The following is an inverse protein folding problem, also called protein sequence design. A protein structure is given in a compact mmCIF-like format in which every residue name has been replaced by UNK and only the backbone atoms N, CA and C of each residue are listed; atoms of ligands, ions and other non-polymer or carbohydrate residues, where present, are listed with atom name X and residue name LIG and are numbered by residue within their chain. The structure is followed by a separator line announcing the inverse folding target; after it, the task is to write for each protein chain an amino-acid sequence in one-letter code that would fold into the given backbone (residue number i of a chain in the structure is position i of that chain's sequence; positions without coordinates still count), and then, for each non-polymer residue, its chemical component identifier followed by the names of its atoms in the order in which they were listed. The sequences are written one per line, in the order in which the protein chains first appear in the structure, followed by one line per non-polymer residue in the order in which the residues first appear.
data_IF_610085133179
#
_entry.id   IF_610085133179
#
_cell.length_a   1.000
_cell.length_b   1.000
_cell.length_c   1.000
_cell.angle_alpha   90.00
_cell.angle_beta   90.00
_cell.angle_gamma   90.00
#
_symmetry.space_group_name_H-M   'P 1'
#
loop_
_entity.id
_entity.type
_entity.pdbx_description
1 polymer ?
#
# COMPACT_ATOMS: atom_id res chain seq x y z
N UNK A 1 -20.01 -1.17 -4.62
CA UNK A 1 -18.89 -1.67 -3.99
C UNK A 1 -17.28 -1.39 -4.99
N UNK A 2 -16.21 -1.04 -4.39
CA UNK A 2 -14.93 -1.14 -5.25
C UNK A 2 -13.74 -1.39 -4.73
N UNK A 3 -13.00 -1.76 -5.58
CA UNK A 3 -11.74 -2.39 -5.26
C UNK A 3 -11.13 -1.55 -4.85
N UNK A 4 -9.81 -1.86 -4.00
CA UNK A 4 -8.70 -0.58 -3.84
C UNK A 4 -7.66 -1.06 -3.62
N UNK A 5 -7.13 -2.27 -3.16
CA UNK A 5 -6.19 -3.15 -3.33
C UNK A 5 -5.90 -4.31 -3.63
N UNK A 6 -4.87 -5.12 -4.12
CA UNK A 6 -5.04 -6.50 -4.29
C UNK A 6 -3.50 -6.24 -4.08
N UNK A 7 -3.37 -7.79 -3.48
CA UNK A 7 -1.46 -8.36 -3.56
C UNK A 7 -1.68 -9.98 -3.35
N UNK A 8 -0.59 -10.69 -4.37
CA UNK A 8 -0.17 -12.07 -4.05
C UNK A 8 0.31 -12.45 -2.52
N UNK A 9 0.16 -11.20 -1.55
CA UNK A 9 0.12 -11.68 0.14
C UNK A 9 -0.66 -11.60 0.41
N UNK A 10 -1.31 -12.53 1.11
CA UNK A 10 -2.52 -12.53 1.80
C UNK A 10 -2.62 -11.86 3.10
N UNK A 11 -1.53 -12.20 3.70
CA UNK A 11 -1.00 -11.49 4.98
C UNK A 11 -1.18 -9.98 4.75
N UNK A 12 -0.54 -9.36 3.75
CA UNK A 12 -0.56 -8.07 3.74
C UNK A 12 -1.86 -7.36 3.61
N UNK A 13 -3.14 -8.14 2.70
CA UNK A 13 -4.09 -7.53 2.53
C UNK A 13 -5.23 -8.01 4.08
N UNK A 14 -4.68 -9.03 4.62
CA UNK A 14 -5.56 -9.32 6.39
C UNK A 14 -4.98 -7.65 6.81
N UNK A 15 -3.79 -7.56 6.61
CA UNK A 15 -2.90 -6.83 7.55
C UNK A 15 -4.13 -4.82 7.04
N UNK A 16 -4.15 -4.44 5.74
CA UNK A 16 -4.69 -3.56 5.51
C UNK A 16 -6.25 -3.51 5.99
N UNK A 17 -7.11 -4.85 5.79
CA UNK A 17 -8.35 -5.06 6.25
C UNK A 17 -8.44 -4.58 7.72
N UNK A 18 -7.43 -5.36 8.95
CA UNK A 18 -7.63 -4.76 10.07
C UNK A 18 -7.25 -3.06 10.35
N UNK A 19 -6.48 -2.54 9.40
CA UNK A 19 -6.44 -0.81 9.15
C UNK A 19 -7.95 -0.32 9.00
N UNK A 20 -8.43 -0.54 8.00
CA UNK A 20 -9.63 -0.17 7.69
C UNK A 20 -10.45 -0.47 9.06
N UNK A 21 -10.81 -1.70 9.14
CA UNK A 21 -11.51 -2.08 10.64
C UNK A 21 -11.94 -0.99 11.47
N UNK A 22 -10.20 -0.54 12.13
CA UNK A 22 -9.76 0.31 12.91
C UNK A 22 -10.15 1.57 12.72
N UNK A 23 -9.88 2.05 11.39
CA UNK A 23 -10.82 3.30 10.89
C UNK A 23 -12.45 3.41 10.64
N UNK A 24 -12.94 2.24 10.87
CA UNK A 24 -14.52 2.16 10.65
C UNK A 24 -14.75 2.37 9.58
N UNK A 25 -14.02 2.04 8.89
CA UNK A 25 -14.56 1.90 6.73
C UNK A 25 -14.60 0.13 6.85
N UNK A 26 -16.05 -0.03 6.35
CA UNK A 26 -16.33 -1.04 6.07
C UNK A 26 -15.69 -2.30 4.73
N UNK A 27 -14.98 -3.04 5.18
CA UNK A 27 -14.05 -3.58 3.81
C UNK A 27 -14.31 -5.41 3.66
N UNK A 28 -14.00 -5.99 2.78
CA UNK A 28 -14.27 -7.07 2.81
C UNK A 28 -12.91 -7.85 1.73
N UNK A 29 -12.42 -9.06 2.01
CA UNK A 29 -11.16 -9.91 1.13
C UNK A 29 -12.08 -10.43 0.43
N UNK A 30 -11.59 -10.18 -1.00
CA UNK A 30 -11.87 -11.64 -1.93
C UNK A 30 -10.80 -12.29 -2.50
N UNK A 31 -10.63 -13.20 -2.64
CA UNK A 31 -9.90 -14.06 -3.27
C UNK A 31 -10.18 -13.85 -4.91
N UNK A 32 -9.08 -13.01 -5.95
CA UNK A 32 -9.16 -13.37 -7.08
C UNK A 32 -9.09 -14.61 -7.72
N UNK A 33 -9.92 -14.95 -8.70
CA UNK A 33 -10.17 -16.50 -9.22
C UNK A 33 -9.83 -16.51 -10.47
N UNK A 34 -9.15 -15.39 -11.21
CA UNK A 34 -8.34 -15.31 -12.37
C UNK A 34 -7.42 -16.51 -12.88
N UNK A 35 -8.09 -17.19 -13.18
CA UNK A 35 -7.34 -18.55 -13.62
C UNK A 35 -5.78 -18.68 -14.23
N UNK A 36 -5.62 -17.63 -14.83
CA UNK A 36 -4.25 -17.29 -15.53
C UNK A 36 -2.98 -16.59 -14.66
N UNK A 37 -4.03 -15.75 -13.49
CA UNK A 37 -2.98 -15.20 -12.99
C UNK A 37 -2.36 -15.79 -11.55
N UNK A 38 -1.68 -15.66 -10.72
CA UNK A 38 -1.01 -15.95 -9.45
C UNK A 38 -2.34 -15.60 -8.78
N UNK A 39 -2.41 -16.33 -7.52
CA UNK A 39 -3.64 -15.97 -6.72
C UNK A 39 -3.49 -14.86 -6.28
N UNK A 40 -4.25 -13.98 -6.23
CA UNK A 40 -4.34 -12.50 -5.47
C UNK A 40 -5.35 -12.84 -4.42
N UNK A 41 -5.23 -11.99 -3.23
CA UNK A 41 -5.79 -11.38 -2.40
C UNK A 41 -6.70 -9.75 -2.49
N UNK A 42 -7.83 -9.60 -2.74
CA UNK A 42 -7.86 -7.94 -2.92
C UNK A 42 -8.98 -7.97 -1.64
N UNK A 43 -8.81 -6.46 -1.84
CA UNK A 43 -9.34 -5.49 -0.61
C UNK A 43 -10.93 -4.32 -1.32
N UNK A 44 -11.61 -5.50 -1.13
CA UNK A 44 -13.25 -4.03 -1.69
C UNK A 44 -13.41 -3.59 -0.10
N UNK A 45 -14.33 -1.85 -0.38
CA UNK A 45 -15.29 -1.53 0.08
C UNK A 45 -16.60 -1.62 -0.39
N UNK A 46 -17.23 -1.91 0.86
CA UNK A 46 -18.56 -1.80 0.89
C UNK A 46 -19.39 -0.49 0.61
N UNK A 47 -18.93 0.50 0.69
CA UNK A 47 -20.10 1.31 0.69
C UNK A 47 -19.07 2.43 0.16
N UNK A 48 -19.24 3.19 -1.08
CA UNK A 48 -18.99 4.30 -1.96
C UNK A 48 -18.39 5.55 -1.38
N UNK A 49 -19.64 5.40 -0.36
CA UNK A 49 -19.30 7.14 0.25
C UNK A 49 -17.86 7.09 1.31
N UNK A 50 -17.30 6.32 1.27
CA UNK A 50 -16.18 6.05 2.41
C UNK A 50 -14.92 5.41 1.20
N UNK A 51 -15.19 6.18 -0.31
CA UNK A 51 -13.72 5.28 -0.66
C UNK A 51 -12.62 6.66 -0.89
N UNK A 52 -13.18 7.91 -0.67
CA UNK A 52 -11.93 9.09 -0.17
C UNK A 52 -11.00 9.23 1.06
N UNK A 53 -12.34 8.47 1.96
CA UNK A 53 -11.53 8.47 3.54
C UNK A 53 -10.48 6.91 2.84
N UNK A 54 -10.79 6.01 2.35
CA UNK A 54 -10.44 4.83 2.09
C UNK A 54 -9.00 4.74 1.48
N UNK A 55 -8.85 5.66 -0.33
CA UNK A 55 -7.95 5.85 -0.61
C UNK A 55 -7.16 6.91 0.01
N UNK A 56 -7.24 8.05 0.97
CA UNK A 56 -7.07 8.35 2.08
C UNK A 56 -5.33 7.37 2.73
N UNK A 57 -5.98 6.56 3.59
CA UNK A 57 -5.34 5.34 4.38
C UNK A 57 -4.84 4.54 3.45
N UNK A 58 -5.15 4.17 2.22
CA UNK A 58 -4.25 3.71 1.55
C UNK A 58 -2.96 4.38 1.13
N UNK A 59 -2.84 5.33 0.77
CA UNK A 59 -2.13 6.52 0.74
C UNK A 59 -1.11 6.34 1.87
N UNK A 60 -1.51 6.92 3.02
CA UNK A 60 -1.24 6.63 4.62
C UNK A 60 -0.19 5.47 4.57
N UNK A 61 -0.79 4.19 4.62
CA UNK A 61 -0.70 3.26 4.26
C UNK A 61 0.59 2.69 2.77
N UNK A 62 0.78 3.58 2.38
CA UNK A 62 1.76 3.15 1.63
C UNK A 62 1.16 2.40 0.39
N UNK A 63 0.12 1.83 0.43
CA UNK A 63 -0.81 1.01 -0.84
C UNK A 63 -0.62 1.70 -2.03
N UNK A 64 -0.44 0.97 -3.26
CA UNK A 64 -1.12 1.71 -4.21
C UNK A 64 -0.29 2.20 -5.00
N UNK A 65 1.46 2.47 -4.37
CA UNK A 65 2.21 3.23 -4.59
C UNK A 65 3.02 2.03 -5.37
N UNK A 66 3.50 1.94 -6.48
CA UNK A 66 4.66 0.84 -6.95
C UNK A 66 5.77 1.25 -5.60
N UNK A 67 6.20 0.77 -4.87
CA UNK A 67 7.11 0.65 -3.67
C UNK A 67 8.82 0.58 -4.45
N UNK A 68 9.37 1.62 -5.16
CA UNK A 68 10.11 2.36 -5.40
C UNK A 68 11.29 1.62 -3.46
N UNK A 69 11.94 0.48 -4.29
CA UNK A 69 12.66 0.09 -3.41
C UNK A 69 13.29 1.41 -2.55
N UNK A 70 13.74 2.25 -1.70
CA UNK A 70 14.93 3.10 -1.32
C UNK A 70 15.99 2.60 -1.65
N UNK A 71 16.64 3.34 -2.73
CA UNK A 71 17.71 2.61 -2.62
C UNK A 71 18.58 3.10 -1.62
N UNK A 72 19.59 2.29 -0.89
CA UNK A 72 19.92 2.91 0.66
C UNK A 72 20.80 3.92 0.21
N UNK A 73 20.78 5.39 0.53
CA UNK A 73 21.44 5.96 -0.18
C UNK A 73 22.72 6.07 1.12
N UNK A 74 23.77 5.46 0.48
CA UNK A 74 25.13 5.74 0.72
C UNK A 74 25.29 6.86 1.21
N UNK A 75 25.12 8.00 2.69
CA UNK A 75 25.81 8.44 3.26
C UNK A 75 27.15 8.79 2.91
N UNK A 76 27.44 9.03 1.96
CA UNK A 76 29.32 8.95 1.64
C UNK A 76 29.63 10.38 0.44
N UNK A 77 29.15 11.47 1.26
CA UNK A 77 29.45 13.15 0.30
C UNK A 77 29.89 13.44 1.99
N UNK A 78 30.98 13.50 1.99
CA UNK A 78 32.48 13.99 2.71
C UNK A 78 33.17 15.31 1.90
N UNK A 79 32.87 15.56 0.44
CA UNK A 79 33.89 17.38 0.62
C UNK A 79 33.34 18.03 1.10
N UNK A 80 34.93 17.73 2.27
CA UNK A 80 35.39 19.01 2.83
C UNK A 80 36.04 20.11 2.25
N UNK A 81 36.01 21.21 1.83
CA UNK A 81 36.46 22.28 1.38
C UNK A 81 37.79 22.02 2.09
N UNK A 82 39.17 22.50 1.20
CA UNK A 82 40.63 22.99 1.24
C UNK A 82 40.24 24.32 0.61
N UNK A 83 40.42 25.27 1.09
CA UNK A 83 40.73 26.43 0.91
C UNK A 83 42.33 26.51 0.92
N UNK A 84 43.06 26.94 0.29
CA UNK A 84 44.35 27.47 0.06
C UNK A 84 44.35 28.42 -0.47
N UNK A 85 45.24 29.39 -0.06
CA UNK A 85 46.05 30.79 0.03
C UNK A 85 46.92 31.03 -1.93
#
# INVERSE_FOLDING_TARGET
MKMLFYSSDSSEVERVKAEFTAAGIPCEVRKGTQPKASPHAELWIRNDQDCHRAFMLCVHLGLGFSRRQPRPVSLDDSEFEHAED
#
